data_IF_102813300239
#
_entry.id   IF_102813300239
#
_cell.length_a   1.000
_cell.length_b   1.000
_cell.length_c   1.000
_cell.angle_alpha   90.00
_cell.angle_beta   90.00
_cell.angle_gamma   90.00
#
_symmetry.space_group_name_H-M   'P 1'
#
loop_
_entity.id
_entity.type
_entity.pdbx_description
1 polymer ?
#
# COMPACT_ATOMS: atom_id res chain seq x y z
N UNK A 1 17.00 0.14 -25.43
CA UNK A 1 16.92 -0.88 -24.03
C UNK A 1 17.49 -0.32 -22.74
N UNK A 2 16.20 0.07 -22.25
CA UNK A 2 16.86 0.81 -21.34
C UNK A 2 16.74 -0.13 -20.00
N UNK A 3 17.89 -0.45 -19.37
CA UNK A 3 18.10 -1.21 -18.19
C UNK A 3 17.81 -0.07 -17.07
N UNK A 4 16.74 -0.52 -16.26
CA UNK A 4 16.63 0.79 -15.00
C UNK A 4 16.75 -0.61 -14.12
N UNK A 5 18.32 0.28 -13.87
CA UNK A 5 19.39 -0.78 -12.58
C UNK A 5 19.27 -0.08 -11.29
N UNK A 6 18.30 1.04 -11.16
CA UNK A 6 18.20 1.68 -9.89
C UNK A 6 16.74 1.94 -9.77
N UNK A 7 15.65 1.81 -10.25
CA UNK A 7 14.53 2.01 -9.98
C UNK A 7 14.09 1.36 -8.66
N UNK A 8 13.66 2.06 -7.37
CA UNK A 8 12.99 1.20 -6.38
C UNK A 8 11.49 1.69 -6.51
N UNK A 9 10.41 1.15 -6.23
CA UNK A 9 8.92 1.31 -6.50
C UNK A 9 8.32 0.95 -4.91
N UNK A 10 7.62 1.83 -4.62
CA UNK A 10 6.60 1.60 -3.56
C UNK A 10 5.06 2.17 -4.34
N UNK A 11 4.74 0.49 -4.05
CA UNK A 11 3.48 0.65 -4.82
C UNK A 11 1.78 0.41 -3.54
N UNK A 12 1.69 1.60 -3.93
CA UNK A 12 0.21 2.08 -2.54
C UNK A 12 -1.30 1.91 -3.25
N UNK A 13 -1.21 0.98 -4.33
CA UNK A 13 -2.57 1.08 -4.90
C UNK A 13 -2.61 -0.71 -5.19
N UNK A 14 -3.24 -1.27 -5.46
CA UNK A 14 -3.50 -2.76 -5.31
C UNK A 14 -3.84 -3.02 -6.90
N UNK A 15 -4.60 -2.60 -7.50
CA UNK A 15 -4.54 -2.20 -8.74
C UNK A 15 -3.23 -2.04 -9.56
N UNK A 16 -2.52 -0.74 -9.07
CA UNK A 16 -0.70 -0.37 -9.84
C UNK A 16 0.02 -1.36 -9.41
N UNK A 17 0.10 -2.01 -8.55
CA UNK A 17 1.06 -3.62 -7.93
C UNK A 17 0.62 -4.67 -9.28
N UNK A 18 -0.51 -4.88 -9.26
CA UNK A 18 -0.92 -5.82 -10.51
C UNK A 18 -0.57 -5.49 -12.01
N UNK A 19 -0.46 -4.45 -12.17
CA UNK A 19 0.04 -3.90 -12.89
C UNK A 19 1.53 -3.74 -13.06
N UNK A 20 2.36 -3.53 -12.64
CA UNK A 20 4.06 -3.70 -12.00
C UNK A 20 4.23 -4.94 -12.06
N UNK A 21 2.97 -6.07 -11.58
CA UNK A 21 3.64 -8.01 -12.15
C UNK A 21 3.10 -7.83 -13.34
N UNK A 22 2.83 -7.17 -14.15
CA UNK A 22 1.91 -7.79 -15.12
C UNK A 22 2.86 -7.29 -16.50
N UNK A 23 3.74 -6.41 -15.85
CA UNK A 23 4.70 -4.96 -16.71
C UNK A 23 6.14 -5.80 -16.28
N UNK A 24 5.84 -6.71 -16.00
CA UNK A 24 7.74 -7.89 -15.34
C UNK A 24 8.74 -6.47 -14.20
N UNK A 25 7.66 -6.16 -13.35
CA UNK A 25 8.41 -4.80 -12.70
C UNK A 25 8.60 -5.48 -11.14
N UNK A 26 8.18 -6.40 -11.31
CA UNK A 26 7.49 -7.28 -9.88
C UNK A 26 9.20 -7.18 -8.90
N UNK A 27 10.43 -7.08 -9.61
CA UNK A 27 11.82 -7.01 -8.76
C UNK A 27 11.87 -5.67 -8.38
N UNK A 28 11.72 -4.60 -8.86
CA UNK A 28 11.63 -3.29 -8.88
C UNK A 28 10.83 -3.03 -7.52
N UNK A 29 9.72 -3.60 -7.32
CA UNK A 29 8.17 -3.13 -6.48
C UNK A 29 9.45 -3.47 -5.00
N UNK A 30 10.04 -2.33 -3.88
CA UNK A 30 10.21 -2.98 -2.85
C UNK A 30 9.11 -2.48 -1.41
N UNK A 31 8.50 -1.93 -2.08
CA UNK A 31 7.30 -1.78 -0.61
C UNK A 31 5.78 -1.69 -1.16
N UNK A 32 5.03 -2.14 -0.32
CA UNK A 32 3.12 -1.97 -1.06
C UNK A 32 2.10 -2.03 -0.11
N UNK A 33 1.07 -1.18 -0.18
CA UNK A 33 0.48 -1.49 0.69
C UNK A 33 -0.40 -2.95 1.27
N UNK A 34 -0.83 -3.16 2.59
CA UNK A 34 -1.24 -4.25 2.76
C UNK A 34 -2.72 -5.04 2.13
N UNK A 35 -3.03 -3.93 1.58
CA UNK A 35 -4.25 -4.67 0.35
C UNK A 35 -3.82 -5.00 -0.58
N UNK A 36 -1.97 -5.05 -1.07
CA UNK A 36 -1.31 -5.69 -1.90
C UNK A 36 -1.32 -7.12 -2.13
N UNK A 37 -2.45 -7.71 -2.43
CA UNK A 37 -2.49 -9.27 -2.21
C UNK A 37 -2.30 -10.63 -3.42
N UNK A 38 -2.51 -9.27 -5.01
CA UNK A 38 -2.41 -10.34 -6.10
C UNK A 38 -1.13 -9.94 -7.34
N UNK A 39 -0.60 -10.64 -7.69
CA UNK A 39 -0.60 -11.93 -7.78
C UNK A 39 0.17 -12.16 -6.12
N UNK A 40 -0.16 -13.59 -5.63
CA UNK A 40 0.63 -14.22 -4.60
C UNK A 40 1.90 -13.36 -3.86
N UNK A 41 3.01 -13.87 -4.92
CA UNK A 41 4.33 -12.92 -4.46
C UNK A 41 3.99 -11.12 -4.42
N UNK A 42 2.74 -10.42 -4.23
CA UNK A 42 2.72 -9.01 -4.12
C UNK A 42 2.92 -9.10 -2.04
N UNK A 43 2.31 -10.19 -1.65
CA UNK A 43 2.22 -10.45 -0.58
C UNK A 43 4.27 -10.41 0.43
N UNK A 44 5.04 -11.01 -0.52
CA UNK A 44 5.92 -11.00 -0.14
C UNK A 44 6.80 -9.50 0.36
N UNK A 45 6.46 -8.57 -0.28
CA UNK A 45 6.85 -7.65 -0.38
C UNK A 45 6.62 -6.86 0.80
N UNK A 46 7.18 -5.70 1.11
CA UNK A 46 7.35 -5.31 2.86
C UNK A 46 6.12 -4.17 2.76
N UNK A 47 5.30 -4.35 3.58
CA UNK A 47 4.06 -3.35 3.84
C UNK A 47 4.69 -1.97 4.37
N UNK A 48 4.37 -1.21 3.81
CA UNK A 48 4.77 0.42 4.35
C UNK A 48 2.96 1.68 4.70
N UNK A 49 2.10 0.48 4.21
CA UNK A 49 0.98 1.82 4.57
C UNK A 49 -0.35 0.50 4.96
N UNK A 50 -1.06 1.36 5.98
CA UNK A 50 -1.96 0.22 6.79
C UNK A 50 -2.98 1.30 6.91
N UNK A 51 -4.25 0.59 7.08
CA UNK A 51 -5.57 1.33 7.07
C UNK A 51 -5.78 1.52 8.81
N UNK A 52 -5.77 2.84 9.15
CA UNK A 52 -6.29 3.06 10.65
C UNK A 52 -7.59 2.88 10.90
N UNK A 53 -8.66 2.49 9.89
CA UNK A 53 -9.87 1.91 10.54
C UNK A 53 -9.67 0.17 11.19
N UNK A 54 -10.44 0.18 11.85
CA UNK A 54 -10.23 -1.37 12.44
C UNK A 54 -10.99 -2.64 11.40
N UNK A 55 -10.41 -3.50 11.53
CA UNK A 55 -10.41 -4.67 10.16
C UNK A 55 -11.54 -4.98 11.09
N UNK A 56 -13.31 -5.83 10.23
CA UNK A 56 -14.33 -5.95 10.86
C UNK A 56 -15.17 -5.32 11.43
N UNK A 57 -14.96 -3.55 11.16
CA UNK A 57 -15.86 -2.81 11.74
C UNK A 57 -17.34 -2.95 10.52
N UNK A 58 -18.08 -2.68 11.54
CA UNK A 58 -19.40 -2.84 10.70
C UNK A 58 -19.42 -1.60 9.73
N UNK A 59 -20.02 -1.40 8.84
CA UNK A 59 -20.40 -0.17 7.68
C UNK A 59 -20.48 0.76 8.47
N UNK A 60 -21.68 1.37 9.62
CA UNK A 60 -22.19 2.40 10.69
C UNK A 60 -20.85 2.95 11.02
N UNK A 61 -19.96 1.75 11.75
CA UNK A 61 -18.72 2.42 12.37
C UNK A 61 -17.87 3.18 11.80
N UNK A 62 -17.65 2.13 10.45
CA UNK A 62 -16.65 2.81 9.22
C UNK A 62 -17.24 4.36 8.90
N UNK A 63 -18.30 4.34 8.55
CA UNK A 63 -19.37 5.85 8.04
C UNK A 63 -18.73 6.89 8.89
N UNK A 64 -19.06 6.50 10.50
CA UNK A 64 -18.33 7.26 11.59
C UNK A 64 -17.10 7.75 11.68
N UNK A 65 -16.35 6.65 11.64
CA UNK A 65 -15.18 6.57 11.84
C UNK A 65 -14.29 7.69 10.66
N UNK A 66 -14.76 7.64 9.27
CA UNK A 66 -14.15 7.96 8.12
C UNK A 66 -14.52 9.28 8.38
N UNK A 67 -15.99 10.02 8.50
CA UNK A 67 -16.28 11.29 8.63
C UNK A 67 -15.62 11.63 9.74
N UNK A 68 -14.80 11.42 11.31
CA UNK A 68 -14.34 11.80 12.31
C UNK A 68 -12.80 12.02 11.68
N UNK A 69 -12.21 11.22 10.91
CA UNK A 69 -10.71 11.33 10.16
C UNK A 69 -10.97 12.62 9.24
N UNK A 70 -11.66 13.06 8.84
CA UNK A 70 -11.98 13.44 7.72
C UNK A 70 -12.07 15.33 8.44
N UNK A 71 -12.99 15.49 8.93
CA UNK A 71 -12.89 16.41 9.89
C UNK A 71 -12.02 17.35 10.32
N UNK A 72 -11.26 15.72 11.08
CA UNK A 72 -9.70 16.53 11.52
C UNK A 72 -8.21 16.71 10.89
N UNK A 73 -8.96 16.56 9.62
CA UNK A 73 -8.05 16.51 8.37
C UNK A 73 -6.99 15.20 8.27
N UNK A 74 -7.08 14.78 8.71
CA UNK A 74 -6.53 13.29 8.77
C UNK A 74 -6.77 12.33 7.80
N UNK A 75 -5.29 11.49 7.06
CA UNK A 75 -5.94 10.48 6.50
C UNK A 75 -6.04 9.39 6.58
N UNK A 76 -6.88 8.34 5.99
CA UNK A 76 -7.31 7.31 6.68
C UNK A 76 -6.21 6.17 6.70
N UNK A 77 -5.33 6.41 5.49
CA UNK A 77 -3.97 5.54 6.08
C UNK A 77 -2.74 5.89 6.50
N UNK A 78 -2.25 5.15 7.04
CA UNK A 78 -0.90 5.66 7.80
C UNK A 78 0.13 4.64 6.85
N UNK A 79 1.23 6.19 6.67
CA UNK A 79 2.51 5.69 6.30
C UNK A 79 3.79 4.89 7.52
N UNK A 80 3.83 3.53 7.37
CA UNK A 80 4.90 3.61 8.49
C UNK A 80 6.38 4.73 7.83
N UNK A 81 6.80 5.21 8.09
CA UNK A 81 7.73 6.16 7.55
C UNK A 81 9.03 5.28 8.01
N UNK A 82 8.98 4.96 9.27
CA UNK A 82 10.79 3.86 9.79
C UNK A 82 10.82 2.61 8.77
N UNK A 83 9.30 2.25 8.11
CA UNK A 83 9.35 0.94 7.24
C UNK A 83 10.23 1.12 5.93
N UNK A 84 9.30 2.58 5.38
CA UNK A 84 9.86 3.55 4.07
C UNK A 84 11.14 3.71 3.96
N UNK A 85 11.41 4.84 5.22
CA UNK A 85 13.11 4.83 5.05
C UNK A 85 14.06 3.59 5.06
N UNK A 86 13.71 2.56 5.89
CA UNK A 86 14.65 1.26 5.68
C UNK A 86 14.68 0.70 4.49
N UNK A 87 13.60 0.85 3.60
CA UNK A 87 13.68 -0.03 1.94
C UNK A 87 15.00 0.29 1.83
#
# INVERSE_FOLDING_TARGET
MWYISDMRIVSLLPSATEILFALGLEREIVGVSHECDYPPQAKTKRVVIHSRLPHGASPAEIDRLVSEYVHRGESLYAVDAETLEAL
#
